data_IF_500375618528
#
_entry.id   IF_500375618528
#
_cell.length_a   1.000
_cell.length_b   1.000
_cell.length_c   1.000
_cell.angle_alpha   90.00
_cell.angle_beta   90.00
_cell.angle_gamma   90.00
#
_symmetry.space_group_name_H-M   'P 1'
#
loop_
_entity.id
_entity.type
_entity.pdbx_description
1 polymer ?
#
# COMPACT_ATOMS: atom_id res chain seq x y z
N UNK A 1 -19.50 5.37 18.87
CA UNK A 1 -18.61 4.44 18.18
C UNK A 1 -17.18 4.58 18.50
N UNK A 2 -16.70 3.28 18.77
CA UNK A 2 -15.01 3.20 19.65
C UNK A 2 -14.27 3.15 18.51
N UNK A 3 -13.39 4.21 17.90
CA UNK A 3 -12.35 3.85 17.18
C UNK A 3 -11.20 2.72 17.17
N UNK A 4 -11.32 2.37 16.41
CA UNK A 4 -10.06 0.94 16.48
C UNK A 4 -9.14 1.69 16.04
N UNK A 5 -7.71 1.75 17.45
CA UNK A 5 -6.39 2.26 17.18
C UNK A 5 -5.84 0.66 16.78
N UNK A 6 -5.76 0.36 15.92
CA UNK A 6 -4.66 0.29 15.17
C UNK A 6 -3.25 0.38 14.88
N UNK A 7 -2.37 -0.58 15.79
CA UNK A 7 -1.06 -0.12 16.46
C UNK A 7 0.05 0.11 15.16
N UNK A 8 -0.31 1.46 14.60
CA UNK A 8 0.85 1.66 13.30
C UNK A 8 2.85 1.26 13.18
N UNK A 9 2.60 0.33 14.19
CA UNK A 9 4.24 -0.30 14.37
C UNK A 9 4.93 -0.52 15.57
N UNK A 10 5.98 -0.77 16.10
CA UNK A 10 7.04 -0.48 16.39
C UNK A 10 8.36 -0.15 16.17
N UNK A 11 9.03 0.60 16.51
CA UNK A 11 10.28 0.84 16.33
C UNK A 11 11.33 0.46 17.23
N UNK A 12 12.27 -0.56 17.01
CA UNK A 12 13.54 -1.21 18.09
C UNK A 12 14.83 -0.16 17.47
N UNK A 13 15.34 1.16 19.00
CA UNK A 13 15.51 1.55 18.70
C UNK A 13 17.28 0.82 19.46
N UNK A 14 17.36 -0.51 19.56
CA UNK A 14 18.85 -1.40 20.29
C UNK A 14 18.87 -0.88 21.42
N UNK A 15 18.21 0.10 22.52
CA UNK A 15 17.79 0.14 23.50
C UNK A 15 16.93 0.40 24.01
N UNK A 16 15.46 0.62 23.24
CA UNK A 16 14.37 1.06 23.91
C UNK A 16 13.19 1.00 22.44
N UNK A 17 11.99 0.24 23.32
CA UNK A 17 10.99 0.22 22.34
C UNK A 17 10.27 1.33 22.50
N UNK A 18 10.05 2.19 21.22
CA UNK A 18 9.11 3.29 21.18
C UNK A 18 7.83 2.86 20.66
N UNK A 19 6.58 2.81 21.24
CA UNK A 19 5.15 2.27 21.12
C UNK A 19 4.34 3.57 20.19
N UNK A 20 4.53 3.74 18.70
CA UNK A 20 3.91 4.64 18.14
C UNK A 20 2.49 4.19 18.11
N UNK A 21 1.78 5.47 18.04
CA UNK A 21 0.20 5.86 18.64
C UNK A 21 -0.37 6.37 16.95
N UNK A 22 -0.71 6.93 15.91
CA UNK A 22 -1.46 7.33 15.43
C UNK A 22 -2.84 7.45 15.07
N UNK A 23 -3.71 8.87 16.10
CA UNK A 23 -4.75 8.96 16.01
C UNK A 23 -4.98 10.07 14.92
N UNK A 24 -5.93 9.14 13.66
CA UNK A 24 -6.56 9.70 12.56
C UNK A 24 -6.16 9.20 11.32
N UNK A 25 -6.83 9.44 10.38
CA UNK A 25 -6.33 8.53 8.92
C UNK A 25 -5.49 9.50 8.35
N UNK A 26 -4.21 8.79 8.53
CA UNK A 26 -3.16 8.67 7.64
C UNK A 26 -3.13 8.53 6.23
N UNK A 27 -3.31 9.59 5.36
CA UNK A 27 -3.66 9.73 3.89
C UNK A 27 -2.34 9.96 3.30
N UNK A 28 -1.42 10.45 3.66
CA UNK A 28 0.04 10.75 3.00
C UNK A 28 1.17 10.98 3.48
N UNK A 29 2.17 10.79 3.30
CA UNK A 29 3.70 11.16 3.89
C UNK A 29 4.06 12.51 4.77
N UNK A 30 3.09 13.71 4.71
CA UNK A 30 3.12 14.90 5.14
C UNK A 30 1.96 14.59 6.40
N UNK A 31 1.23 13.84 6.91
CA UNK A 31 0.40 13.16 7.78
C UNK A 31 1.53 12.82 8.98
N UNK A 32 2.23 11.69 8.29
CA UNK A 32 3.22 11.15 9.03
C UNK A 32 4.50 12.16 9.72
N UNK A 33 4.84 13.00 8.66
CA UNK A 33 5.91 13.91 9.71
C UNK A 33 5.50 14.79 10.71
N UNK A 34 3.68 15.07 10.52
CA UNK A 34 3.20 15.81 11.93
C UNK A 34 3.31 14.84 13.03
N UNK A 35 3.03 13.31 13.02
CA UNK A 35 3.12 12.90 14.54
C UNK A 35 4.08 13.35 15.31
N UNK A 36 3.23 13.44 16.51
CA UNK A 36 3.70 13.62 17.66
C UNK A 36 4.09 12.44 18.98
N UNK A 37 5.47 11.92 18.87
CA UNK A 37 6.41 11.60 19.71
C UNK A 37 6.48 11.59 20.79
N UNK A 38 5.75 10.69 21.75
CA UNK A 38 6.03 11.37 23.66
C UNK A 38 7.50 10.37 23.77
N UNK A 39 8.20 10.59 25.09
CA UNK A 39 8.90 10.13 25.37
C UNK A 39 9.06 10.43 26.92
N UNK A 40 8.54 10.27 27.73
CA UNK A 40 8.09 10.60 28.91
C UNK A 40 7.35 11.54 29.32
N UNK A 41 7.90 12.85 29.72
CA UNK A 41 7.60 14.59 29.13
C UNK A 41 7.64 14.76 28.06
N UNK A 42 8.57 14.39 27.48
CA UNK A 42 8.94 15.00 25.89
C UNK A 42 8.05 15.29 24.68
N UNK A 43 8.14 15.93 24.29
CA UNK A 43 7.21 15.66 23.14
C UNK A 43 7.64 16.14 21.70
N UNK A 44 8.42 15.73 20.41
CA UNK A 44 9.18 15.85 19.59
C UNK A 44 8.20 15.25 18.41
N UNK A 45 8.22 16.21 17.17
CA UNK A 45 7.65 16.12 15.93
C UNK A 45 8.52 15.11 15.07
N UNK A 46 7.73 13.70 14.66
CA UNK A 46 8.32 12.82 13.67
C UNK A 46 9.33 13.58 12.87
N UNK A 47 9.06 15.04 11.94
CA UNK A 47 9.34 15.19 10.68
C UNK A 47 10.83 15.80 11.28
N UNK A 48 10.96 16.40 12.82
CA UNK A 48 11.91 17.07 12.93
C UNK A 48 13.46 16.21 13.00
N UNK A 49 13.15 14.59 13.50
CA UNK A 49 13.98 13.98 13.94
C UNK A 49 14.47 12.75 13.08
N UNK A 50 13.46 12.84 11.88
CA UNK A 50 13.43 11.65 10.31
C UNK A 50 12.57 12.06 9.25
N UNK A 51 13.73 11.58 8.49
CA UNK A 51 13.22 11.63 7.03
C UNK A 51 11.73 10.62 6.72
N UNK A 52 10.49 11.25 6.32
CA UNK A 52 9.84 11.05 5.72
C UNK A 52 9.45 10.52 4.24
N UNK A 53 9.80 9.47 3.53
CA UNK A 53 9.26 9.47 2.17
C UNK A 53 8.53 8.05 2.06
N UNK A 54 7.66 8.60 0.47
CA UNK A 54 6.84 7.04 0.30
C UNK A 54 7.94 6.25 -0.37
N UNK A 55 7.97 5.06 -0.23
CA UNK A 55 8.83 3.96 -1.02
C UNK A 55 7.88 2.64 -1.34
N UNK A 56 8.73 1.80 -1.54
CA UNK A 56 7.72 0.19 -1.63
C UNK A 56 8.54 -0.36 -0.24
N UNK A 57 7.89 -0.90 0.33
CA UNK A 57 8.11 -1.89 1.12
C UNK A 57 9.52 -2.34 1.04
N UNK A 58 10.68 -2.47 2.09
CA UNK A 58 12.13 -2.58 1.73
C UNK A 58 12.19 -3.38 3.43
N UNK A 59 12.71 -4.79 3.42
CA UNK A 59 12.64 -5.78 2.29
C UNK A 59 11.25 -5.75 1.75
N UNK A 60 11.36 -6.17 0.41
CA UNK A 60 10.05 -6.48 -0.46
C UNK A 60 9.46 -7.99 0.53
N UNK A 61 8.42 -8.09 0.96
CA UNK A 61 7.95 -9.51 2.02
C UNK A 61 7.36 -10.37 0.78
N UNK A 62 7.08 -9.54 -0.44
CA UNK A 62 6.67 -10.43 -1.59
C UNK A 62 7.22 -9.74 -3.25
N UNK A 63 8.19 -10.33 -4.16
CA UNK A 63 8.41 -9.97 -5.27
C UNK A 63 7.01 -10.62 -6.24
N UNK A 64 6.36 -10.13 -7.06
CA UNK A 64 5.70 -11.03 -8.42
C UNK A 64 6.50 -10.55 -9.30
N UNK A 65 7.29 -11.82 -10.22
CA UNK A 65 7.14 -11.32 -11.40
C UNK A 65 6.70 -12.10 -12.97
N UNK A 66 6.75 -11.91 -13.88
CA UNK A 66 6.42 -12.61 -14.85
C UNK A 66 7.68 -12.32 -16.30
N UNK A 67 8.01 -13.49 -16.90
CA UNK A 67 8.66 -13.39 -17.95
C UNK A 67 10.18 -12.80 -17.18
N UNK A 68 10.84 -12.64 -16.08
CA UNK A 68 11.66 -11.70 -15.33
C UNK A 68 11.61 -10.47 -15.35
N UNK A 69 10.71 -10.22 -15.15
CA UNK A 69 10.46 -8.43 -15.34
C UNK A 69 9.07 -7.96 -13.74
N UNK A 70 9.79 -7.03 -12.89
CA UNK A 70 8.94 -7.11 -11.83
C UNK A 70 7.49 -6.96 -12.19
N UNK A 71 6.15 -7.25 -11.36
CA UNK A 71 5.06 -7.20 -11.90
C UNK A 71 4.24 -7.30 -11.21
N UNK A 72 2.87 -6.75 -11.45
CA UNK A 72 1.63 -6.90 -10.42
C UNK A 72 0.29 -7.68 -11.09
N UNK A 73 0.17 -8.24 -10.12
CA UNK A 73 -0.95 -9.74 -11.04
C UNK A 73 -2.34 -9.23 -10.27
N UNK A 74 -3.42 -9.79 -11.40
CA UNK A 74 -4.88 -9.19 -10.56
C UNK A 74 -5.76 -10.66 -10.78
N UNK A 75 -6.19 -10.72 -10.05
CA UNK A 75 -7.21 -11.77 -10.17
C UNK A 75 -8.24 -11.55 -10.50
N UNK A 76 -8.62 -12.28 -11.41
CA UNK A 76 -10.69 -11.69 -11.40
C UNK A 76 -11.61 -13.14 -11.13
N UNK A 77 -12.48 -13.22 -10.27
CA UNK A 77 -13.11 -14.10 -10.00
C UNK A 77 -14.88 -13.67 -10.18
N UNK A 78 -15.37 -14.37 -11.05
CA UNK A 78 -17.16 -14.22 -10.97
C UNK A 78 -17.61 -14.41 -10.03
N UNK A 79 -18.94 -13.18 -9.92
CA UNK A 79 -19.74 -13.80 -8.36
C UNK A 79 -20.62 -14.26 -9.02
N UNK A 80 -21.35 -15.05 -8.20
CA UNK A 80 -22.24 -15.99 -8.06
C UNK A 80 -23.44 -15.89 -9.01
N UNK A 81 -23.82 -16.68 -9.34
CA UNK A 81 -25.43 -16.28 -10.04
C UNK A 81 -25.20 -15.73 -11.34
N UNK A 82 -23.57 -14.84 -11.89
CA UNK A 82 -23.31 -14.33 -13.15
C UNK A 82 -22.85 -14.90 -14.41
N UNK A 83 -23.37 -14.93 -15.65
CA UNK A 83 -23.49 -15.75 -16.93
C UNK A 83 -21.57 -15.71 -17.20
N UNK A 84 -20.93 -16.59 -17.28
CA UNK A 84 -19.12 -16.91 -17.06
C UNK A 84 -19.23 -16.19 -18.80
N UNK A 85 -20.04 -16.37 -19.97
CA UNK A 85 -19.91 -15.66 -21.40
C UNK A 85 -19.80 -14.13 -21.19
N UNK A 86 -20.91 -13.66 -20.46
CA UNK A 86 -20.90 -12.07 -20.33
C UNK A 86 -19.86 -11.33 -19.26
N UNK A 87 -19.61 -12.48 -18.54
CA UNK A 87 -18.62 -11.30 -17.65
C UNK A 87 -17.11 -11.83 -18.02
N UNK A 88 -16.67 -12.69 -18.90
CA UNK A 88 -15.62 -13.10 -20.19
C UNK A 88 -15.77 -11.94 -20.87
N UNK A 89 -16.67 -11.18 -21.49
CA UNK A 89 -16.50 -10.21 -22.49
C UNK A 89 -16.71 -8.94 -21.93
N UNK A 90 -17.06 -8.86 -20.95
CA UNK A 90 -16.90 -7.64 -20.03
C UNK A 90 -15.50 -7.31 -19.28
N UNK A 91 -14.81 -8.45 -18.96
CA UNK A 91 -13.00 -8.77 -19.08
C UNK A 91 -12.68 -8.25 -20.33
N UNK A 92 -12.84 -9.10 -21.35
CA UNK A 92 -11.89 -8.52 -22.17
C UNK A 92 -12.35 -6.73 -22.72
N UNK A 93 -13.44 -6.79 -22.81
CA UNK A 93 -13.51 -4.70 -22.95
C UNK A 93 -12.96 -4.16 -21.93
N UNK A 94 -12.77 -4.42 -20.57
CA UNK A 94 -12.10 -4.04 -19.67
C UNK A 94 -10.26 -4.16 -19.52
N UNK A 95 -10.14 -5.10 -20.32
CA UNK A 95 -8.59 -5.11 -20.65
C UNK A 95 -8.22 -4.74 -21.76
N UNK A 96 -8.91 -4.16 -22.92
CA UNK A 96 -8.99 -3.48 -24.38
C UNK A 96 -8.68 -1.82 -23.83
N UNK A 97 -9.71 -1.80 -22.72
CA UNK A 97 -9.50 -0.12 -22.51
C UNK A 97 -8.25 0.13 -21.50
N UNK A 98 -8.13 -0.69 -20.78
CA UNK A 98 -6.74 -1.00 -19.77
C UNK A 98 -5.37 -0.62 -20.68
N UNK A 99 -5.60 -1.46 -21.78
CA UNK A 99 -3.97 -1.79 -22.49
C UNK A 99 -3.76 -0.35 -23.29
N UNK A 100 -5.05 0.48 -23.47
CA UNK A 100 -5.06 1.94 -24.48
C UNK A 100 -4.76 2.95 -23.64
N UNK A 101 -5.06 2.65 -21.95
CA UNK A 101 -4.77 3.94 -21.11
C UNK A 101 -3.50 3.47 -20.45
N UNK A 102 -2.41 2.55 -20.94
CA UNK A 102 -1.03 2.18 -20.06
C UNK A 102 -0.05 3.50 -20.87
N UNK A 103 0.88 4.09 -19.54
CA UNK A 103 2.13 4.76 -19.84
C UNK A 103 2.57 3.86 -20.88
N UNK A 104 4.04 4.94 -21.46
CA UNK A 104 4.86 4.26 -22.27
C UNK A 104 5.80 3.33 -21.02
N UNK A 105 6.07 2.40 -21.83
CA UNK A 105 7.31 1.21 -21.13
C UNK A 105 6.75 0.37 -19.80
N UNK A 106 5.01 0.13 -19.51
CA UNK A 106 4.00 -0.70 -19.09
C UNK A 106 2.98 -1.30 -20.27
N UNK A 107 3.02 -2.75 -19.80
CA UNK A 107 2.54 -3.83 -20.66
C UNK A 107 1.16 -4.67 -19.46
N UNK A 108 0.42 -5.26 -20.16
CA UNK A 108 -0.70 -5.86 -19.86
C UNK A 108 -0.39 -7.26 -20.25
N UNK A 109 -0.34 -8.24 -19.77
CA UNK A 109 -0.32 -9.92 -20.31
C UNK A 109 -1.51 -10.90 -19.55
N UNK A 110 -2.43 -11.11 -20.16
CA UNK A 110 -3.34 -12.24 -19.23
C UNK A 110 -2.61 -13.91 -19.55
N UNK A 111 -2.86 -14.48 -18.66
CA UNK A 111 -2.32 -15.55 -18.55
C UNK A 111 -3.60 -16.82 -17.96
#
# INVERSE_FOLDING_TARGET
GQNNVDPAGSVDTGQRSVRISVEGSVTEAADIRELRLRAGNQVTRLGDIATVTTGLEDPYQRKYRFNGHDSVQVGVVMAKGFNVTDVGKEVEATYHRFEEALPYGVSVDQI
#
